data_IF_493998408695
#
_entry.id   IF_493998408695
#
_cell.length_a   1.000
_cell.length_b   1.000
_cell.length_c   1.000
_cell.angle_alpha   90.00
_cell.angle_beta   90.00
_cell.angle_gamma   90.00
#
_symmetry.space_group_name_H-M   'P 1'
#
loop_
_entity.id
_entity.type
_entity.pdbx_description
1 polymer ?
#
# COMPACT_ATOMS: atom_id res chain seq x y z
N UNK A 1 -10.50 -15.24 -12.34
CA UNK A 1 -10.91 -13.94 -12.33
C UNK A 1 -9.20 -12.76 -11.54
N UNK A 2 -9.01 -12.33 -12.02
CA UNK A 2 -8.13 -11.48 -11.06
C UNK A 2 -8.98 -10.28 -10.48
N UNK A 3 -8.35 -10.04 -9.00
CA UNK A 3 -8.83 -9.13 -8.10
C UNK A 3 -7.66 -8.46 -7.18
N UNK A 4 -7.94 -7.01 -6.93
CA UNK A 4 -6.66 -6.66 -5.78
C UNK A 4 -8.18 -6.46 -4.76
N UNK A 5 -7.94 -6.46 -3.07
CA UNK A 5 -8.09 -6.91 -1.88
C UNK A 5 -7.30 -6.25 -1.09
N UNK A 6 -7.78 -5.20 -0.27
CA UNK A 6 -7.47 -4.94 1.40
C UNK A 6 -7.90 -6.22 2.28
N UNK A 7 -7.11 -6.46 3.55
CA UNK A 7 -7.14 -7.66 4.11
C UNK A 7 -6.24 -7.05 5.36
N UNK A 8 -6.89 -7.28 6.68
CA UNK A 8 -6.23 -7.37 7.72
C UNK A 8 -6.31 -8.42 8.90
N UNK A 9 -5.21 -8.22 9.74
CA UNK A 9 -5.20 -9.38 10.84
C UNK A 9 -4.82 -8.38 12.12
N UNK A 10 -4.59 -8.96 13.65
CA UNK A 10 -4.55 -8.63 14.83
C UNK A 10 -2.90 -8.37 14.71
N UNK A 11 -2.60 -7.07 15.48
CA UNK A 11 -1.02 -7.31 16.05
C UNK A 11 -0.70 -8.08 17.26
N UNK A 12 0.01 -9.17 17.08
CA UNK A 12 0.16 -10.28 18.19
C UNK A 12 0.97 -9.81 19.35
N UNK A 13 0.81 -9.72 20.38
CA UNK A 13 1.77 -9.47 21.44
C UNK A 13 2.08 -8.08 21.69
N UNK A 14 1.52 -6.88 21.45
CA UNK A 14 2.08 -5.49 21.52
C UNK A 14 1.34 -4.61 21.90
N UNK A 15 -0.04 -4.46 21.50
CA UNK A 15 -1.24 -3.55 21.86
C UNK A 15 -2.69 -4.21 21.73
N UNK A 16 -3.49 -4.24 22.63
CA UNK A 16 -4.43 -5.11 22.23
C UNK A 16 -5.20 -3.91 21.42
N UNK A 17 -6.17 -4.96 20.13
CA UNK A 17 -6.90 -3.99 19.16
C UNK A 17 -6.43 -3.55 18.26
N UNK A 18 -5.02 -3.64 17.77
CA UNK A 18 -4.60 -2.90 16.70
C UNK A 18 -4.12 -3.77 15.11
N UNK A 19 -5.02 -3.47 14.18
CA UNK A 19 -5.19 -4.39 12.97
C UNK A 19 -3.81 -3.70 11.92
N UNK A 20 -2.91 -4.71 11.40
CA UNK A 20 -2.21 -5.39 10.60
C UNK A 20 -3.19 -5.23 9.12
N UNK A 21 -2.51 -3.86 8.64
CA UNK A 21 -3.00 -3.99 6.73
C UNK A 21 -2.60 -4.23 6.45
N UNK A 22 -2.60 -5.02 4.95
CA UNK A 22 -1.59 -5.94 3.70
C UNK A 22 -2.93 -5.85 2.62
N UNK A 23 -2.51 -5.37 1.30
CA UNK A 23 -2.98 -5.71 -0.09
C UNK A 23 -2.76 -7.12 -1.00
N UNK A 24 -4.22 -7.43 -0.96
CA UNK A 24 -3.77 -8.93 -1.74
C UNK A 24 -4.26 -8.73 -3.26
N UNK A 25 -3.41 -9.49 -4.26
CA UNK A 25 -3.90 -9.56 -5.53
C UNK A 25 -3.92 -11.30 -5.63
N UNK A 26 -4.97 -11.24 -6.51
CA UNK A 26 -5.09 -12.78 -6.98
C UNK A 26 -5.42 -12.77 -8.29
N UNK A 27 -4.35 -13.21 -9.08
CA UNK A 27 -4.12 -13.60 -10.28
C UNK A 27 -5.60 -14.47 -11.16
N UNK A 28 -5.77 -14.42 -12.39
CA UNK A 28 -6.43 -15.52 -12.76
C UNK A 28 -6.09 -16.25 -12.82
N UNK A 29 -5.35 -17.22 -12.37
CA UNK A 29 -4.89 -18.67 -12.33
C UNK A 29 -5.31 -19.47 -10.36
N UNK A 30 -5.69 -18.12 -9.79
CA UNK A 30 -5.94 -18.13 -8.64
C UNK A 30 -4.90 -17.95 -7.47
N UNK A 31 -3.88 -17.59 -7.96
CA UNK A 31 -2.48 -16.96 -7.52
C UNK A 31 -2.55 -16.13 -6.41
N UNK A 32 -2.16 -15.91 -5.27
CA UNK A 32 -2.06 -14.79 -4.40
C UNK A 32 -0.95 -13.95 -4.00
N UNK A 33 -0.74 -12.81 -4.55
CA UNK A 33 0.52 -12.36 -3.91
C UNK A 33 -0.08 -11.02 -3.17
N UNK A 34 1.20 -10.66 -2.28
CA UNK A 34 1.25 -9.64 -1.07
C UNK A 34 1.71 -7.99 -1.26
N UNK A 35 1.53 -7.03 -0.99
CA UNK A 35 2.21 -5.93 -0.53
C UNK A 35 2.00 -5.80 0.66
N UNK A 36 2.81 -4.86 1.48
CA UNK A 36 2.43 -4.70 2.90
C UNK A 36 4.01 -3.86 3.72
N UNK A 37 3.78 -3.75 4.91
CA UNK A 37 5.27 -3.42 5.50
C UNK A 37 4.95 -4.15 6.42
N UNK A 38 6.50 -4.40 7.27
CA UNK A 38 6.82 -5.00 8.06
C UNK A 38 8.21 -4.61 8.89
N UNK A 39 8.03 -4.37 10.62
CA UNK A 39 9.35 -3.81 11.06
C UNK A 39 10.38 -5.04 11.18
N UNK A 40 11.54 -4.80 10.89
CA UNK A 40 12.27 -6.00 11.36
C UNK A 40 13.00 -5.80 12.54
N UNK A 41 13.80 -6.36 13.40
CA UNK A 41 14.61 -6.37 14.72
C UNK A 41 15.96 -6.02 14.30
N UNK A 42 16.59 -4.90 14.57
CA UNK A 42 18.14 -4.31 14.63
C UNK A 42 18.44 -4.75 16.15
N UNK A 43 19.71 -5.11 16.57
CA UNK A 43 20.13 -5.31 17.59
C UNK A 43 19.79 -3.78 18.60
N UNK A 44 18.83 -3.87 19.76
CA UNK A 44 18.70 -3.17 20.78
C UNK A 44 17.87 -2.30 20.60
N UNK A 45 16.37 -2.65 18.96
CA UNK A 45 15.79 -1.98 18.63
C UNK A 45 14.88 -3.17 17.76
N UNK A 46 13.44 -3.48 18.13
CA UNK A 46 12.82 -4.17 17.75
C UNK A 46 12.17 -3.84 16.40
N UNK A 47 12.23 -2.25 16.11
CA UNK A 47 11.48 -1.89 15.37
C UNK A 47 12.34 -1.14 14.71
N UNK A 48 13.53 -1.09 14.19
CA UNK A 48 14.36 -0.30 13.26
C UNK A 48 14.52 -0.17 12.28
N UNK A 49 13.53 -0.53 11.12
CA UNK A 49 13.08 -0.09 9.54
C UNK A 49 12.40 -0.92 9.10
N UNK A 50 11.29 0.39 8.65
CA UNK A 50 10.15 -0.39 7.89
C UNK A 50 10.82 -1.49 6.65
N UNK A 51 10.50 -2.53 6.47
CA UNK A 51 10.32 -3.74 5.31
C UNK A 51 9.18 -3.34 4.47
N UNK A 52 9.58 -3.26 3.34
CA UNK A 52 8.25 -3.00 2.27
C UNK A 52 8.07 -4.83 1.21
N UNK A 53 7.38 -5.36 1.72
CA UNK A 53 7.15 -6.29 0.79
C UNK A 53 6.44 -6.65 -0.78
N UNK A 54 6.69 -6.55 -1.94
CA UNK A 54 6.60 -6.80 -2.93
C UNK A 54 6.63 -7.27 -4.05
N UNK A 55 4.77 -7.58 -3.95
CA UNK A 55 4.36 -8.73 -4.63
C UNK A 55 4.76 -10.23 -4.41
N UNK A 56 4.95 -10.34 -2.67
CA UNK A 56 5.27 -11.68 -2.26
C UNK A 56 4.43 -12.69 -2.17
N UNK A 57 4.70 -13.98 -3.13
CA UNK A 57 3.39 -14.91 -3.06
C UNK A 57 2.96 -15.20 -1.70
N UNK A 58 1.37 -14.98 -1.44
CA UNK A 58 0.90 -15.13 -0.24
C UNK A 58 1.51 -16.67 0.62
N UNK A 59 2.02 -17.64 -0.24
CA UNK A 59 1.94 -18.98 0.49
C UNK A 59 3.50 -18.89 0.89
N UNK A 60 4.22 -18.08 0.54
CA UNK A 60 5.98 -17.91 1.06
C UNK A 60 5.96 -17.77 2.78
N UNK A 61 6.84 -18.73 3.34
CA UNK A 61 7.38 -18.45 4.68
C UNK A 61 7.60 -16.88 5.15
N UNK A 62 7.72 -16.00 4.15
CA UNK A 62 8.12 -14.61 4.58
C UNK A 62 6.63 -13.86 4.44
N UNK A 63 5.77 -14.31 3.72
CA UNK A 63 4.21 -14.01 3.97
C UNK A 63 3.66 -14.23 5.55
N UNK A 64 4.22 -14.98 6.42
CA UNK A 64 3.72 -15.45 7.34
C UNK A 64 3.45 -14.24 8.68
N UNK A 65 4.32 -12.87 8.19
CA UNK A 65 4.12 -11.78 8.78
C UNK A 65 2.56 -10.83 8.33
N UNK A 66 1.75 -11.69 7.02
CA UNK A 66 0.74 -11.45 6.77
C UNK A 66 -0.38 -12.08 6.83
N UNK A 67 0.59 -13.52 7.14
CA UNK A 67 -0.83 -14.26 7.57
C UNK A 67 -0.17 -15.97 8.24
N UNK A 68 -0.30 -15.95 9.14
CA UNK A 68 0.30 -17.00 10.21
C UNK A 68 -0.22 -18.50 9.61
N UNK A 69 -1.76 -18.92 8.77
CA UNK A 69 -2.25 -19.94 8.31
C UNK A 69 -2.14 -19.58 6.63
N UNK A 70 -2.10 -19.86 5.55
CA UNK A 70 -2.08 -19.76 4.55
C UNK A 70 -3.10 -20.65 3.88
N UNK A 71 -3.94 -21.53 4.32
CA UNK A 71 -5.01 -22.17 4.18
C UNK A 71 -6.70 -21.94 4.57
N UNK A 72 -6.46 -20.65 5.28
CA UNK A 72 -7.54 -19.90 5.92
C UNK A 72 -8.53 -19.64 5.09
N UNK A 73 -10.03 -19.76 5.05
CA UNK A 73 -10.61 -19.06 3.83
C UNK A 73 -10.76 -17.60 3.38
N UNK A 74 -10.96 -17.13 2.58
CA UNK A 74 -11.29 -15.93 2.40
C UNK A 74 -11.94 -14.95 3.03
N UNK A 75 -13.06 -15.50 3.52
CA UNK A 75 -13.77 -14.72 4.47
C UNK A 75 -13.55 -14.48 5.64
N UNK A 76 -13.23 -15.64 6.39
CA UNK A 76 -11.91 -15.48 7.33
C UNK A 76 -11.28 -14.60 7.35
N UNK A 77 -10.50 -14.01 6.67
CA UNK A 77 -9.30 -12.92 6.27
C UNK A 77 -9.55 -11.37 6.21
N UNK A 78 -10.92 -11.16 6.57
CA UNK A 78 -11.34 -9.86 6.70
C UNK A 78 -11.26 -9.53 5.08
N UNK A 79 -11.47 -10.45 4.22
CA UNK A 79 -11.31 -9.69 2.64
C UNK A 79 -12.33 -8.72 2.16
N UNK A 80 -11.67 -7.69 1.76
CA UNK A 80 -12.00 -6.56 1.01
C UNK A 80 -12.15 -6.45 -0.47
N UNK A 81 -12.79 -7.09 -1.51
CA UNK A 81 -12.47 -6.62 -2.57
C UNK A 81 -12.66 -5.02 -2.98
N UNK A 82 -11.31 -4.38 -3.68
CA UNK A 82 -11.19 -3.17 -4.10
C UNK A 82 -12.31 -2.97 -5.33
N UNK A 83 -13.10 -1.94 -5.12
CA UNK A 83 -13.77 -1.39 -6.32
C UNK A 83 -12.40 -0.44 -7.37
N UNK A 84 -12.25 -0.97 -8.28
CA UNK A 84 -11.22 -0.59 -9.28
C UNK A 84 -11.66 0.55 -10.70
N UNK A 85 -13.28 0.97 -10.34
CA UNK A 85 -14.20 1.43 -11.48
C UNK A 85 -14.19 1.12 -12.72
N UNK A 86 -13.77 -0.54 -12.97
CA UNK A 86 -13.64 -0.51 -14.02
C UNK A 86 -12.11 -1.07 -14.81
N UNK A 87 -11.18 -0.23 -13.99
CA UNK A 87 -9.80 -0.91 -14.61
C UNK A 87 -9.56 -2.28 -14.26
N UNK A 88 -8.27 -2.51 -15.17
CA UNK A 88 -7.94 -3.90 -14.83
C UNK A 88 -7.04 -4.03 -13.72
N UNK A 89 -7.39 -5.36 -13.12
CA UNK A 89 -6.85 -5.43 -11.64
C UNK A 89 -5.45 -6.02 -11.81
N UNK A 90 -4.59 -6.14 -12.68
CA UNK A 90 -3.50 -6.82 -13.08
C UNK A 90 -2.72 -5.33 -13.53
N UNK A 91 -2.87 -4.32 -14.07
CA UNK A 91 -2.55 -2.82 -14.23
C UNK A 91 -2.80 -2.05 -13.13
N UNK A 92 -3.22 -1.90 -12.65
CA UNK A 92 -3.43 -0.80 -11.15
C UNK A 92 -2.56 -1.70 -9.92
N UNK A 93 -2.41 -3.33 -9.96
CA UNK A 93 -1.31 -4.00 -9.31
C UNK A 93 -0.28 -3.66 -9.57
N UNK A 94 0.68 -3.69 -10.93
CA UNK A 94 1.39 -3.04 -11.32
C UNK A 94 1.71 -1.64 -10.91
N UNK A 95 0.94 -0.43 -10.98
CA UNK A 95 1.45 0.57 -10.69
C UNK A 95 0.89 0.67 -9.01
N UNK A 96 0.47 -0.16 -7.90
CA UNK A 96 0.89 -0.18 -6.51
C UNK A 96 2.21 -0.77 -5.99
N UNK A 97 2.86 -1.76 -7.44
CA UNK A 97 3.89 -2.43 -6.68
C UNK A 97 5.13 -1.14 -6.80
N UNK A 98 5.28 -0.31 -8.30
CA UNK A 98 5.88 0.62 -8.41
C UNK A 98 6.18 1.22 -7.22
N UNK A 99 4.83 2.21 -6.83
CA UNK A 99 4.66 2.78 -5.01
C UNK A 99 5.86 1.91 -4.50
N UNK A 100 5.19 0.52 -3.95
CA UNK A 100 5.91 -0.03 -3.01
C UNK A 100 7.08 -0.46 -2.92
N UNK A 101 7.59 -0.18 -4.82
CA UNK A 101 9.32 -0.40 -4.74
C UNK A 101 10.18 0.93 -4.29
N UNK A 102 9.57 2.29 -4.67
CA UNK A 102 9.77 3.70 -4.19
C UNK A 102 9.81 3.51 -2.69
N UNK A 103 9.01 3.13 -1.93
CA UNK A 103 8.86 3.27 -0.54
C UNK A 103 10.19 2.30 0.31
N UNK A 104 10.22 1.16 -0.46
CA UNK A 104 11.40 -0.06 -0.12
C UNK A 104 12.52 0.58 -0.40
N UNK A 105 13.09 1.54 -1.23
CA UNK A 105 13.89 2.26 -1.65
C UNK A 105 14.02 3.34 -1.09
N UNK A 106 13.70 4.22 -0.40
CA UNK A 106 13.28 5.19 0.49
C UNK A 106 14.41 5.18 2.01
N UNK A 107 14.12 3.75 2.22
CA UNK A 107 15.05 3.40 3.49
C UNK A 107 14.08 4.13 4.77
N UNK A 108 12.90 4.30 4.70
CA UNK A 108 11.97 4.89 6.03
C UNK A 108 12.48 4.25 7.27
N UNK A 109 12.19 4.66 7.96
CA UNK A 109 12.40 4.18 9.74
C UNK A 109 11.06 3.52 9.91
N UNK A 110 10.85 2.89 10.82
CA UNK A 110 9.85 2.36 11.33
C UNK A 110 9.98 3.15 12.95
N UNK A 111 8.23 3.93 12.38
CA UNK A 111 8.00 4.43 13.66
C UNK A 111 6.81 3.98 14.64
N UNK A 112 7.05 3.60 15.39
CA UNK A 112 6.16 2.76 16.44
C UNK A 112 5.62 3.73 17.63
N UNK A 113 6.46 4.93 18.21
CA UNK A 113 6.30 5.93 19.12
C UNK A 113 5.12 6.95 18.83
N UNK A 114 4.16 6.95 17.19
CA UNK A 114 3.49 7.36 17.12
C UNK A 114 1.79 7.06 17.62
N UNK A 115 2.15 5.85 18.27
CA UNK A 115 1.18 4.87 18.79
C UNK A 115 0.73 5.77 19.61
N UNK A 116 1.43 6.52 20.65
CA UNK A 116 1.09 7.00 21.89
C UNK A 116 0.55 8.79 22.21
N UNK A 117 0.75 8.91 20.48
CA UNK A 117 0.32 10.69 20.58
C UNK A 117 -0.56 10.75 19.03
N UNK A 118 -1.41 10.75 18.24
CA UNK A 118 -1.96 10.88 17.22
C UNK A 118 -1.56 11.66 16.33
N UNK A 119 -0.27 11.92 15.47
CA UNK A 119 0.18 11.83 15.02
C UNK A 119 0.57 10.89 13.57
N UNK A 120 1.63 11.32 12.67
CA UNK A 120 2.53 10.48 11.64
C UNK A 120 3.00 9.28 12.24
N UNK A 121 2.89 8.19 11.53
CA UNK A 121 3.51 7.32 12.01
C UNK A 121 3.83 6.15 11.27
N UNK A 122 5.30 6.20 10.85
CA UNK A 122 5.31 5.31 9.75
C UNK A 122 5.51 4.00 9.80
N UNK A 123 4.52 2.98 9.39
CA UNK A 123 4.05 1.91 9.78
C UNK A 123 4.30 1.00 8.17
N UNK A 124 3.42 -0.24 8.83
CA UNK A 124 2.88 -0.92 7.66
C UNK A 124 1.34 -0.58 7.30
N UNK A 125 0.24 0.13 7.79
CA UNK A 125 -0.13 0.79 7.79
C UNK A 125 -0.44 2.15 7.01
N UNK A 126 0.86 2.77 6.89
CA UNK A 126 1.06 3.93 6.22
C UNK A 126 1.28 3.54 4.69
N UNK A 127 2.07 1.95 4.65
CA UNK A 127 2.47 1.59 3.68
C UNK A 127 1.24 1.42 2.73
N UNK A 128 0.11 0.59 3.18
CA UNK A 128 -0.95 0.32 2.74
C UNK A 128 -2.14 1.73 2.17
N UNK A 129 -1.46 2.58 2.97
CA UNK A 129 -2.75 3.90 2.60
C UNK A 129 -1.67 4.56 1.80
N UNK A 130 -0.35 4.45 1.46
CA UNK A 130 0.35 5.17 0.68
C UNK A 130 0.39 4.33 -0.95
N UNK A 131 0.35 3.13 -0.85
CA UNK A 131 0.10 1.91 -2.16
C UNK A 131 -1.34 2.58 -3.04
N UNK A 132 -2.72 2.92 -1.81
CA UNK A 132 -3.41 2.69 -2.22
C UNK A 132 -3.70 4.06 -3.18
N UNK A 133 -3.38 4.96 -2.19
CA UNK A 133 -3.59 6.32 -2.94
C UNK A 133 -2.91 6.80 -3.94
N UNK A 134 -1.60 5.82 -4.11
CA UNK A 134 -0.79 6.09 -5.90
C UNK A 134 -1.74 5.55 -7.11
N UNK A 135 -2.97 4.79 -6.53
CA UNK A 135 -4.33 4.48 -7.83
C UNK A 135 -5.19 4.90 -7.49
N UNK A 136 -5.19 5.97 -6.73
CA UNK A 136 -6.31 6.99 -6.27
C UNK A 136 -7.35 6.45 -5.47
N UNK A 137 -7.20 5.81 -4.86
CA UNK A 137 -8.09 5.03 -3.71
C UNK A 137 -7.78 5.20 -2.32
N UNK A 138 -8.65 5.80 -1.76
CA UNK A 138 -8.62 6.68 -0.22
C UNK A 138 -8.36 5.35 0.89
N UNK A 139 -7.48 5.17 1.34
CA UNK A 139 -8.42 4.36 2.51
C UNK A 139 -8.97 4.72 3.49
N UNK A 140 -9.58 5.77 4.14
CA UNK A 140 -10.08 6.18 4.90
C UNK A 140 -11.87 5.65 4.67
N UNK A 141 -11.72 6.13 3.41
CA UNK A 141 -13.29 5.85 2.93
C UNK A 141 -13.43 4.00 3.01
N UNK A 142 -12.44 2.77 2.92
CA UNK A 142 -12.66 1.45 3.39
C UNK A 142 -12.49 1.61 5.01
N UNK A 143 -12.20 1.93 5.44
CA UNK A 143 -12.08 1.44 6.80
C UNK A 143 -13.32 1.28 7.63
N UNK A 144 -14.30 2.14 7.10
CA UNK A 144 -16.05 1.96 7.47
C UNK A 144 -15.89 0.77 6.75
N UNK A 145 -15.91 -0.02 5.64
CA UNK A 145 -16.36 -1.19 5.06
C UNK A 145 -15.57 -2.51 5.92
N UNK A 146 -14.66 -2.38 5.80
CA UNK A 146 -13.78 -3.32 7.22
C UNK A 146 -14.02 -2.95 8.52
N UNK A 147 -14.88 -2.40 8.82
CA UNK A 147 -15.42 -2.41 10.29
C UNK A 147 -14.42 -1.79 11.19
N UNK A 148 -12.88 -1.24 10.98
CA UNK A 148 -12.42 -0.42 11.51
C UNK A 148 -12.27 1.17 11.35
N UNK A 149 -12.23 2.05 12.50
CA UNK A 149 -11.49 3.33 12.52
C UNK A 149 -10.00 3.29 12.88
N UNK A 150 -9.87 4.82 12.58
CA UNK A 150 -8.51 4.84 12.00
C UNK A 150 -7.24 4.56 13.84
N UNK A 151 -8.06 4.36 14.50
CA UNK A 151 -7.42 3.96 16.11
C UNK A 151 -6.98 2.67 16.15
N UNK A 152 -8.10 1.90 15.37
CA UNK A 152 -7.79 0.08 15.03
C UNK A 152 -6.39 0.12 14.17
N UNK A 153 -6.23 0.92 12.90
CA UNK A 153 -4.39 1.27 12.11
C UNK A 153 -4.08 1.89 11.98
N UNK A 154 -3.51 2.55 13.18
CA UNK A 154 -2.70 3.81 13.41
C UNK A 154 -1.62 3.86 12.63
N UNK A 155 -1.74 5.30 11.54
CA UNK A 155 -0.68 5.58 10.50
C UNK A 155 -1.50 5.38 9.14
N UNK A 156 -2.70 5.11 9.03
CA UNK A 156 -3.59 4.91 8.18
C UNK A 156 -4.01 6.53 7.31
N UNK A 157 -3.79 7.46 7.93
CA UNK A 157 -4.35 8.39 7.36
C UNK A 157 -2.87 9.38 6.36
N UNK A 158 -1.49 8.82 7.15
CA UNK A 158 -0.30 9.33 6.63
C UNK A 158 -0.31 8.81 4.88
N UNK A 159 0.67 9.34 4.32
CA UNK A 159 1.42 8.80 2.89
C UNK A 159 2.26 9.11 3.17
N UNK A 160 3.40 8.88 3.73
CA UNK A 160 4.62 9.35 3.90
C UNK A 160 5.36 10.90 3.06
N UNK A 161 4.53 11.92 3.67
CA UNK A 161 4.47 13.09 3.08
C UNK A 161 5.73 13.27 2.98
N UNK A 162 6.59 13.48 4.48
CA UNK A 162 7.67 14.27 4.97
C UNK A 162 8.59 13.15 3.75
N UNK A 163 8.72 12.53 3.18
CA UNK A 163 9.62 11.12 2.17
C UNK A 163 9.34 12.14 0.85
N UNK A 164 8.72 12.87 0.48
CA UNK A 164 7.66 12.72 -1.06
C UNK A 164 8.92 12.79 -1.82
N UNK A 165 10.11 13.24 -2.02
CA UNK A 165 11.15 13.91 -2.54
C UNK A 165 12.44 12.44 -2.79
N UNK A 166 11.84 11.56 -1.94
CA UNK A 166 12.52 9.90 -2.32
C UNK A 166 11.31 9.11 -3.31
N UNK A 167 10.58 9.82 -3.10
CA UNK A 167 9.38 8.55 -3.65
C UNK A 167 8.84 8.59 -4.88
N UNK A 168 9.54 9.68 -5.57
CA UNK A 168 9.22 9.87 -7.35
C UNK A 168 9.30 8.06 -8.02
N UNK A 169 8.10 8.33 -8.53
CA UNK A 169 8.25 7.04 -9.57
C UNK A 169 8.12 7.54 -11.19
N UNK A 170 8.45 6.10 -11.91
CA UNK A 170 8.33 6.41 -13.32
C UNK A 170 7.46 5.61 -13.49
N UNK A 171 5.79 5.93 -14.06
CA UNK A 171 4.51 5.28 -14.65
C UNK A 171 4.73 5.47 -16.16
N UNK A 172 4.57 4.19 -16.62
CA UNK A 172 3.95 4.20 -18.15
C UNK A 172 2.69 4.16 -18.37
N UNK A 173 1.12 4.09 -18.92
CA UNK A 173 0.26 3.74 -19.83
C UNK A 173 0.58 2.50 -20.73
N UNK A 174 -0.02 2.49 -21.47
CA UNK A 174 -0.36 1.62 -22.47
C UNK A 174 -1.02 2.16 -24.00
N UNK A 175 -0.96 1.10 -24.90
CA UNK A 175 -1.47 1.80 -25.94
C UNK A 175 -3.71 2.03 -26.19
N UNK A 176 -4.11 1.40 -25.05
CA UNK A 176 -5.44 2.21 -24.05
C UNK A 176 -5.71 2.77 -23.56
N UNK A 177 -6.76 3.09 -23.34
CA UNK A 177 -7.46 3.95 -22.69
C UNK A 177 -7.32 4.15 -20.87
N UNK A 178 -6.22 4.83 -20.40
CA UNK A 178 -5.79 4.29 -18.94
C UNK A 178 -6.32 5.70 -17.99
N UNK A 179 -6.14 5.29 -16.82
CA UNK A 179 -6.48 5.87 -15.59
C UNK A 179 -5.09 6.16 -14.72
N UNK A 180 -4.18 6.95 -14.82
CA UNK A 180 -3.15 6.69 -14.11
C UNK A 180 -3.36 8.15 -13.06
N UNK A 181 -2.77 7.34 -11.74
CA UNK A 181 -2.63 8.34 -10.69
C UNK A 181 -0.70 8.38 -10.26
N UNK A 182 -0.79 9.81 -10.36
CA UNK A 182 0.78 9.84 -9.58
C UNK A 182 0.62 9.46 -8.44
N UNK A 183 1.76 9.30 -8.15
CA UNK A 183 1.77 9.14 -6.35
C UNK A 183 2.63 10.52 -5.47
N UNK A 184 2.95 10.52 -4.46
CA UNK A 184 3.25 11.75 -3.82
C UNK A 184 5.09 11.41 -4.33
N UNK A 185 5.28 12.72 -4.80
CA UNK A 185 6.70 13.13 -5.63
C UNK A 185 7.01 13.63 -6.92
N UNK A 186 7.88 14.05 -7.52
CA UNK A 186 8.18 14.15 -8.58
C UNK A 186 8.02 13.03 -9.74
N UNK A 187 6.79 12.72 -10.42
CA UNK A 187 6.63 11.48 -10.90
C UNK A 187 6.24 11.76 -12.36
N UNK A 188 7.18 10.59 -13.05
CA UNK A 188 7.56 10.64 -14.69
C UNK A 188 6.06 9.77 -14.94
N UNK A 189 5.41 10.44 -15.46
CA UNK A 189 4.11 10.10 -16.25
C UNK A 189 4.03 9.82 -17.45
N UNK A 190 4.09 9.00 -18.35
CA UNK A 190 3.61 8.74 -19.98
C UNK A 190 2.56 7.51 -20.53
N UNK A 191 1.66 8.54 -20.73
CA UNK A 191 0.21 8.15 -20.99
C UNK A 191 0.15 7.32 -22.30
N UNK A 192 1.28 7.32 -23.00
CA UNK A 192 1.40 6.72 -24.54
C UNK A 192 0.16 7.12 -25.25
N UNK A 193 -0.67 6.48 -26.18
CA UNK A 193 -1.48 6.34 -26.94
C UNK A 193 -2.47 5.56 -26.12
N UNK A 194 -4.20 6.53 -26.59
CA UNK A 194 -5.56 6.24 -25.99
C UNK A 194 -5.93 7.52 -25.43
N UNK A 195 -7.40 7.43 -25.08
CA UNK A 195 -8.20 8.63 -24.08
C UNK A 195 -7.51 8.52 -23.09
N UNK A 196 -6.46 9.19 -22.46
CA UNK A 196 -6.08 8.45 -21.16
C UNK A 196 -6.71 9.58 -20.21
N UNK A 197 -6.48 9.34 -18.69
CA UNK A 197 -6.79 10.52 -17.76
C UNK A 197 -5.91 10.37 -17.05
N UNK A 198 -5.04 11.58 -16.92
CA UNK A 198 -3.50 10.99 -15.49
C UNK A 198 -4.22 12.81 -14.30
N UNK A 199 -4.29 11.98 -13.24
CA UNK A 199 -3.91 12.30 -11.87
C UNK A 199 -2.67 12.62 -11.29
N UNK A 200 -2.70 13.91 -11.11
CA UNK A 200 -1.25 14.91 -10.49
C UNK A 200 -1.32 14.68 -9.32
N UNK A 201 -1.03 14.19 -7.76
CA UNK A 201 -1.18 14.99 -6.41
C UNK A 201 -0.14 15.77 -6.43
N UNK A 202 0.24 17.16 -6.55
CA UNK A 202 1.06 17.80 -6.13
C UNK A 202 2.01 17.64 -4.57
N UNK A 203 2.39 17.01 -4.34
CA UNK A 203 3.15 17.31 -3.01
C UNK A 203 4.24 18.80 -2.83
N UNK A 204 4.14 19.96 -2.49
CA UNK A 204 4.43 20.92 -2.81
C UNK A 204 4.39 22.18 -4.29
N UNK A 205 4.29 23.18 -3.86
CA UNK A 205 3.85 24.36 -4.92
C UNK A 205 5.62 24.43 -5.84
N UNK A 206 5.93 23.67 -6.38
CA UNK A 206 7.05 24.54 -7.80
C UNK A 206 6.91 23.93 -9.24
N UNK A 207 6.84 25.26 -9.72
CA UNK A 207 6.93 25.10 -11.35
C UNK A 207 7.37 24.13 -12.50
N UNK A 208 5.77 23.73 -13.32
CA UNK A 208 5.97 23.09 -14.78
C UNK A 208 7.63 23.35 -15.31
N UNK A 209 7.66 22.66 -16.14
CA UNK A 209 8.58 22.55 -17.96
C UNK A 209 7.84 21.99 -18.43
N UNK A 210 7.11 22.51 -19.60
CA UNK A 210 6.95 22.28 -20.79
C UNK A 210 8.26 21.80 -21.55
#
# INVERSE_FOLDING_TARGET
MSEIAVEYRPVKNTFDNFQHLYLVYTDNSGKEFTIGGHAVPAFGNPFSRLVITDNLPLQSSDARDFRENTDVARVERNHLPLNLDGRDPEIVWQQMRLQAQALSSANIPYDIEALDIAGESDNSNTTVASVLNAVGIDLQELLPSLRLGNNDVPGSEDLFSEYADRLNIQISGSEDSDIIYGGFGDDVISSLDGDDTDFWFYASSYSFRF
#
